data_IF_433674439639
#
_entry.id   IF_433674439639
#
_cell.length_a   1.000
_cell.length_b   1.000
_cell.length_c   1.000
_cell.angle_alpha   90.00
_cell.angle_beta   90.00
_cell.angle_gamma   90.00
#
_symmetry.space_group_name_H-M   'P 1'
#
loop_
_entity.id
_entity.type
_entity.pdbx_description
1 polymer ?
#
# COMPACT_ATOMS: atom_id res chain seq x y z
N UNK A 1 50.53 -4.98 -53.45
CA UNK A 1 50.43 -3.12 -53.14
C UNK A 1 49.25 -2.79 -52.91
N UNK A 2 48.68 -2.74 -51.56
CA UNK A 2 47.14 -2.48 -51.12
C UNK A 2 47.68 -0.32 -51.00
N UNK A 3 46.64 0.07 -51.35
CA UNK A 3 46.82 1.56 -51.51
C UNK A 3 46.69 2.03 -50.11
N UNK A 4 47.30 2.62 -49.10
CA UNK A 4 46.94 3.64 -48.06
C UNK A 4 45.64 4.70 -48.37
N UNK A 5 44.43 4.63 -47.83
CA UNK A 5 43.96 5.83 -47.68
C UNK A 5 44.04 6.81 -46.33
N UNK A 6 44.82 7.52 -46.10
CA UNK A 6 44.87 9.00 -45.92
C UNK A 6 43.57 9.47 -45.52
N UNK A 7 43.28 9.80 -43.85
CA UNK A 7 42.08 10.55 -43.73
C UNK A 7 41.99 11.98 -43.61
N UNK A 8 41.23 12.67 -44.18
CA UNK A 8 41.23 13.94 -44.59
C UNK A 8 40.91 14.69 -43.35
N UNK A 9 42.33 15.55 -43.15
CA UNK A 9 42.52 16.21 -42.10
C UNK A 9 41.27 17.25 -41.85
N UNK A 10 40.98 18.07 -40.66
CA UNK A 10 40.48 18.84 -40.74
C UNK A 10 41.28 20.31 -41.75
N UNK A 11 40.21 21.28 -42.16
CA UNK A 11 40.86 22.47 -42.70
C UNK A 11 40.99 23.34 -41.83
N UNK A 12 42.09 24.46 -41.92
CA UNK A 12 42.41 25.20 -41.66
C UNK A 12 41.37 26.54 -40.79
N UNK A 13 40.03 26.60 -41.60
CA UNK A 13 38.99 27.33 -41.40
C UNK A 13 38.12 26.30 -40.14
N UNK A 14 38.11 25.02 -40.49
CA UNK A 14 37.61 23.89 -38.94
C UNK A 14 38.37 23.64 -38.25
N UNK A 15 39.71 24.33 -37.94
CA UNK A 15 39.96 24.31 -37.01
C UNK A 15 39.79 25.32 -36.03
N UNK A 16 39.64 26.66 -37.21
CA UNK A 16 39.31 28.31 -36.34
C UNK A 16 38.32 27.87 -35.87
N UNK A 17 37.19 27.39 -35.94
CA UNK A 17 35.38 27.39 -36.11
C UNK A 17 35.70 26.89 -34.44
N UNK A 18 36.51 25.44 -34.49
CA UNK A 18 36.32 24.53 -33.19
C UNK A 18 37.17 25.37 -31.87
N UNK A 19 38.43 26.30 -32.17
CA UNK A 19 39.09 27.01 -31.04
C UNK A 19 38.09 28.12 -30.95
N UNK A 20 37.35 28.88 -31.66
CA UNK A 20 36.46 30.01 -31.02
C UNK A 20 35.72 29.55 -30.48
N UNK A 21 35.13 27.89 -30.49
CA UNK A 21 33.88 27.25 -30.10
C UNK A 21 34.08 27.36 -28.70
N UNK A 22 35.51 26.57 -28.37
CA UNK A 22 35.96 26.35 -27.22
C UNK A 22 36.55 27.49 -26.53
N UNK A 23 37.14 28.33 -27.22
CA UNK A 23 37.11 29.62 -26.51
C UNK A 23 35.66 30.21 -25.78
N UNK A 24 35.02 30.30 -26.42
CA UNK A 24 33.71 30.61 -26.19
C UNK A 24 32.62 30.14 -24.36
N UNK A 25 32.54 28.18 -24.80
CA UNK A 25 32.70 28.03 -23.75
C UNK A 25 33.37 27.91 -22.40
N UNK A 26 34.55 28.35 -22.59
CA UNK A 26 35.83 28.41 -21.62
C UNK A 26 35.25 29.94 -21.02
N UNK A 27 35.15 31.06 -21.68
CA UNK A 27 34.65 32.28 -21.54
C UNK A 27 33.31 32.16 -20.46
N UNK A 28 32.41 31.47 -21.07
CA UNK A 28 31.32 31.55 -20.55
C UNK A 28 30.95 31.05 -18.80
N UNK A 29 32.11 29.56 -18.68
CA UNK A 29 32.20 29.09 -17.71
C UNK A 29 33.22 30.15 -16.80
N UNK A 30 33.89 30.32 -17.12
CA UNK A 30 34.70 31.80 -16.12
C UNK A 30 33.98 33.14 -15.77
N UNK A 31 33.03 33.49 -16.62
CA UNK A 31 31.75 34.55 -16.20
C UNK A 31 30.94 33.88 -15.17
N UNK A 32 30.84 32.30 -15.39
CA UNK A 32 29.58 32.20 -14.29
C UNK A 32 30.37 31.79 -12.94
N UNK A 33 31.76 31.24 -13.18
CA UNK A 33 32.48 31.21 -11.49
C UNK A 33 32.86 32.21 -10.88
N UNK A 34 33.23 33.67 -11.48
CA UNK A 34 33.43 35.15 -10.92
C UNK A 34 32.57 35.80 -10.61
N UNK A 35 30.88 35.54 -10.93
CA UNK A 35 30.17 36.81 -10.59
C UNK A 35 29.18 35.93 -9.50
N UNK A 36 29.94 35.05 -8.39
CA UNK A 36 29.04 35.17 -7.34
C UNK A 36 29.16 35.95 -6.84
N UNK A 37 28.64 36.64 -6.02
CA UNK A 37 28.38 37.51 -4.83
C UNK A 37 28.04 36.79 -3.83
N UNK A 38 29.66 36.80 -2.71
CA UNK A 38 29.82 36.16 -1.84
C UNK A 38 29.06 37.28 -0.54
N UNK A 39 27.26 36.51 -0.44
CA UNK A 39 26.69 38.01 0.90
C UNK A 39 26.22 37.00 1.43
N UNK A 40 26.25 36.79 3.14
CA UNK A 40 26.09 36.37 4.51
C UNK A 40 24.78 35.95 4.60
N UNK A 41 25.30 34.63 5.12
CA UNK A 41 24.46 33.70 6.09
C UNK A 41 23.30 33.90 6.70
N UNK A 42 23.36 35.74 6.86
CA UNK A 42 22.22 35.98 7.96
C UNK A 42 21.26 36.76 6.66
N UNK A 43 20.81 37.13 5.79
CA UNK A 43 19.82 37.16 5.44
C UNK A 43 18.56 35.73 5.33
N UNK A 44 19.16 34.73 5.16
CA UNK A 44 18.51 33.57 4.52
C UNK A 44 17.62 33.37 5.96
N UNK A 45 17.64 33.54 7.01
CA UNK A 45 16.64 32.83 8.23
C UNK A 45 15.82 34.36 8.42
N UNK A 46 15.59 35.28 7.76
CA UNK A 46 14.93 36.80 7.49
C UNK A 46 13.83 36.24 6.66
N UNK A 47 14.88 36.22 5.29
CA UNK A 47 13.40 35.70 4.29
C UNK A 47 12.87 34.40 4.39
N UNK A 48 13.21 33.34 5.00
CA UNK A 48 12.59 32.46 5.26
C UNK A 48 11.51 32.56 6.43
N UNK A 49 11.62 33.37 7.61
CA UNK A 49 10.48 33.91 8.12
C UNK A 49 9.64 34.54 7.51
N UNK A 50 10.36 36.03 6.80
CA UNK A 50 8.96 36.69 6.34
C UNK A 50 8.61 36.44 4.84
N UNK A 51 9.24 34.94 4.21
CA UNK A 51 8.45 34.34 3.51
C UNK A 51 6.86 33.46 3.96
N UNK A 52 7.22 32.82 5.21
CA UNK A 52 6.11 31.99 5.75
C UNK A 52 5.18 33.19 6.73
N UNK A 53 5.56 34.66 6.93
CA UNK A 53 4.76 35.42 7.68
C UNK A 53 3.88 36.44 6.32
N UNK A 54 4.68 36.32 5.38
CA UNK A 54 3.70 36.41 4.02
C UNK A 54 2.95 35.83 3.34
N UNK A 55 2.89 34.31 3.64
CA UNK A 55 1.95 33.42 3.40
C UNK A 55 0.51 33.37 3.86
N UNK A 56 0.23 34.99 5.01
CA UNK A 56 -1.25 34.71 6.05
C UNK A 56 -2.18 35.45 5.37
N UNK A 57 -2.47 35.98 4.31
CA UNK A 57 -3.30 36.08 3.38
C UNK A 57 -3.60 35.55 2.66
N UNK A 58 -4.26 34.69 2.48
CA UNK A 58 -5.54 34.36 1.36
C UNK A 58 -5.08 33.38 0.83
N UNK A 59 -3.95 32.99 0.65
CA UNK A 59 -3.60 31.42 -0.19
C UNK A 59 -3.98 30.08 0.47
N UNK A 60 -4.80 29.40 -0.31
CA UNK A 60 -4.94 28.17 -0.16
C UNK A 60 -3.42 26.68 -0.10
N UNK A 61 -3.08 26.77 0.69
CA UNK A 61 -1.91 25.61 0.54
C UNK A 61 -2.94 24.17 0.05
N UNK A 62 -2.11 23.73 -1.06
CA UNK A 62 -2.69 22.69 -1.88
C UNK A 62 -1.87 20.94 -1.27
N UNK A 63 -2.63 20.01 -0.86
CA UNK A 63 -1.32 18.65 -0.92
C UNK A 63 -2.40 17.64 -1.61
N UNK A 64 -1.80 16.94 -1.72
CA UNK A 64 -1.75 15.61 -2.39
C UNK A 64 -1.68 14.20 -1.08
N UNK A 65 -2.96 13.45 -1.19
CA UNK A 65 -2.43 12.16 -0.55
C UNK A 65 -2.60 11.21 -1.38
N UNK A 66 -1.46 9.76 -1.44
CA UNK A 66 -1.20 8.97 -2.11
C UNK A 66 -2.07 7.91 -1.19
N UNK A 67 -3.25 7.23 -1.14
CA UNK A 67 -3.74 6.44 0.02
C UNK A 67 -4.32 4.70 -0.46
N UNK A 68 -4.02 4.00 -0.10
CA UNK A 68 -4.52 2.48 0.01
C UNK A 68 -6.15 2.82 -0.01
N UNK A 69 -6.96 2.25 -1.28
CA UNK A 69 -8.13 2.34 -1.78
C UNK A 69 -9.23 1.85 -0.75
N UNK A 70 -8.40 1.16 0.70
CA UNK A 70 -9.70 0.50 1.41
C UNK A 70 -9.96 1.81 2.53
N UNK A 71 -8.87 2.85 2.70
CA UNK A 71 -9.34 4.45 3.40
C UNK A 71 -10.55 5.13 2.68
N UNK A 72 -10.40 4.56 1.60
CA UNK A 72 -11.68 5.53 0.98
C UNK A 72 -12.78 6.30 1.20
N UNK A 73 -13.33 5.63 1.30
CA UNK A 73 -14.47 6.04 2.48
C UNK A 73 -14.62 7.35 3.26
N UNK A 74 -13.60 6.42 4.33
CA UNK A 74 -12.88 6.85 5.44
C UNK A 74 -12.46 8.59 5.40
N UNK A 75 -11.32 8.28 4.40
CA UNK A 75 -10.84 9.45 4.32
C UNK A 75 -11.65 10.96 2.73
N UNK A 76 -12.49 10.36 2.24
CA UNK A 76 -13.48 11.07 1.69
C UNK A 76 -14.24 12.13 2.82
N UNK A 77 -15.11 11.05 3.59
CA UNK A 77 -15.60 12.08 4.56
C UNK A 77 -14.83 12.79 5.72
N UNK A 78 -13.46 12.44 6.18
CA UNK A 78 -12.72 12.87 6.51
C UNK A 78 -11.84 14.15 6.57
N UNK A 79 -11.96 14.00 5.04
CA UNK A 79 -11.63 16.03 4.12
C UNK A 79 -12.86 16.33 4.09
N UNK A 80 -14.16 16.05 3.92
CA UNK A 80 -15.04 16.98 3.89
C UNK A 80 -14.99 17.73 5.64
N UNK A 81 -15.39 16.74 6.68
CA UNK A 81 -15.20 17.44 7.86
C UNK A 81 -14.17 18.33 8.52
N UNK A 82 -12.99 17.97 7.96
CA UNK A 82 -11.80 19.00 8.13
C UNK A 82 -11.88 19.92 7.05
N UNK A 83 -11.87 20.07 6.17
CA UNK A 83 -12.22 21.64 4.89
C UNK A 83 -13.64 22.68 6.14
N UNK A 84 -14.42 21.83 7.12
CA UNK A 84 -15.37 22.50 7.77
C UNK A 84 -14.78 23.68 8.93
N UNK A 85 -13.28 23.36 9.18
CA UNK A 85 -13.20 23.49 10.24
C UNK A 85 -11.87 24.74 9.88
N UNK A 86 -11.55 25.75 10.89
CA UNK A 86 -10.93 27.03 10.38
C UNK A 86 -9.73 26.69 9.78
N UNK A 87 -8.89 26.09 10.64
CA UNK A 87 -7.59 25.33 10.46
C UNK A 87 -7.89 24.51 9.26
N UNK A 88 -8.59 24.17 8.72
CA UNK A 88 -8.77 23.06 7.20
C UNK A 88 -9.26 24.15 6.13
N UNK A 89 -10.07 25.17 6.45
CA UNK A 89 -10.62 25.83 5.31
C UNK A 89 -9.73 26.26 3.96
N UNK A 90 -8.34 26.52 4.53
CA UNK A 90 -7.18 27.37 3.74
C UNK A 90 -6.00 26.11 3.01
N UNK A 91 -6.20 24.65 3.59
CA UNK A 91 -5.98 23.37 2.97
C UNK A 91 -6.53 22.81 2.29
N UNK A 92 -6.63 22.43 1.23
CA UNK A 92 -7.05 21.38 -0.17
C UNK A 92 -6.23 20.40 -0.39
N UNK A 93 -7.02 19.20 0.32
CA UNK A 93 -6.77 17.98 0.04
C UNK A 93 -6.99 17.25 -1.47
N UNK A 94 -6.46 16.85 -1.93
CA UNK A 94 -6.50 15.91 -2.77
C UNK A 94 -6.44 14.48 -2.78
N UNK A 95 -7.03 13.95 -2.99
CA UNK A 95 -7.17 12.40 -2.66
C UNK A 95 -6.96 11.50 -3.81
N UNK A 96 -5.57 10.86 -4.03
CA UNK A 96 -4.71 10.08 -5.14
C UNK A 96 -5.28 8.66 -4.34
N UNK A 97 -6.58 7.41 -5.22
CA UNK A 97 -6.21 6.53 -4.56
C UNK A 97 -5.24 5.84 -5.94
N UNK A 98 -4.68 4.82 -4.80
CA UNK A 98 -3.75 4.16 -5.97
C UNK A 98 -3.54 2.72 -4.39
N UNK A 99 -2.36 1.54 -5.24
CA UNK A 99 -2.12 0.76 -4.33
C UNK A 99 -0.78 0.99 -3.74
N UNK A 100 -1.03 0.22 -2.42
CA UNK A 100 0.25 0.68 -1.18
C UNK A 100 1.86 0.99 -2.31
N UNK A 101 2.09 -0.07 -2.84
CA UNK A 101 3.44 -0.21 -3.44
C UNK A 101 3.63 0.84 -4.90
N UNK A 102 2.10 0.68 -5.77
CA UNK A 102 2.25 1.79 -6.35
C UNK A 102 2.67 3.39 -5.95
N UNK A 103 1.86 3.69 -4.90
CA UNK A 103 1.99 5.07 -4.11
C UNK A 103 3.50 5.52 -4.12
N UNK A 104 3.94 4.35 -3.15
CA UNK A 104 6.08 4.41 -3.00
C UNK A 104 6.09 4.41 -4.26
N UNK A 105 6.41 3.48 -5.41
CA UNK A 105 6.82 3.97 -6.83
C UNK A 105 6.76 5.63 -7.44
N UNK A 106 5.86 5.81 -7.45
CA UNK A 106 5.21 7.22 -8.07
C UNK A 106 6.28 8.17 -7.20
N UNK A 107 6.26 8.12 -5.69
CA UNK A 107 7.19 8.81 -5.20
C UNK A 107 8.07 8.88 -5.33
N UNK A 108 9.16 7.55 -6.33
CA UNK A 108 10.45 7.44 -6.22
C UNK A 108 10.51 8.10 -7.19
N UNK A 109 9.57 7.82 -8.86
CA UNK A 109 9.77 8.47 -9.56
C UNK A 109 8.92 10.22 -9.61
N UNK A 110 9.22 10.52 -8.15
CA UNK A 110 8.72 12.31 -8.35
C UNK A 110 7.89 12.64 -8.80
N UNK A 111 7.17 11.80 -8.61
CA UNK A 111 5.15 12.26 -8.48
C UNK A 111 4.83 13.63 -7.60
N UNK A 112 4.90 15.38 -8.38
CA UNK A 112 5.04 16.38 -7.37
C UNK A 112 3.93 16.27 -6.69
N UNK A 113 2.64 15.71 -6.93
CA UNK A 113 1.65 15.47 -6.76
C UNK A 113 1.34 14.93 -5.25
N UNK A 114 1.87 14.30 -5.15
CA UNK A 114 2.00 13.99 -3.57
C UNK A 114 3.40 14.12 -3.07
N UNK A 115 2.62 14.78 -1.47
CA UNK A 115 2.90 15.64 -0.69
C UNK A 115 2.97 14.33 0.90
N UNK A 116 1.79 13.49 0.47
CA UNK A 116 1.49 12.40 1.58
C UNK A 116 1.46 11.08 0.91
N UNK A 117 2.48 9.74 1.50
CA UNK A 117 1.96 8.80 0.90
C UNK A 117 1.87 8.10 2.28
N UNK A 118 0.15 7.26 2.56
CA UNK A 118 -0.63 6.46 3.21
C UNK A 118 -1.02 5.24 3.11
N UNK A 119 -0.06 4.24 2.47
CA UNK A 119 -0.10 2.75 2.30
C UNK A 119 -0.94 2.08 3.64
N UNK A 120 -1.28 0.82 3.27
CA UNK A 120 -2.32 0.15 4.20
C UNK A 120 -1.22 -0.29 5.05
N UNK A 121 -0.06 -0.64 4.63
CA UNK A 121 0.90 -1.09 6.07
C UNK A 121 2.25 -0.78 5.47
N UNK A 122 2.75 -0.28 6.78
CA UNK A 122 4.02 -0.35 6.68
C UNK A 122 5.50 -1.22 6.37
N UNK A 123 4.87 -2.33 5.73
CA UNK A 123 5.49 -3.34 4.94
C UNK A 123 6.58 -3.10 4.03
N UNK A 124 6.16 -2.53 2.96
CA UNK A 124 7.08 -2.32 1.97
C UNK A 124 7.85 -0.48 2.62
N UNK A 125 7.65 -0.23 3.30
CA UNK A 125 8.58 1.28 4.31
C UNK A 125 10.36 0.78 4.01
N UNK A 126 10.66 -0.27 4.64
CA UNK A 126 11.78 -0.48 4.50
C UNK A 126 12.41 -0.39 2.58
N UNK A 127 12.21 -1.08 2.04
CA UNK A 127 12.13 -1.22 0.67
C UNK A 127 11.95 0.01 0.05
N UNK A 128 11.29 1.04 0.30
CA UNK A 128 11.13 2.59 -0.54
C UNK A 128 12.00 3.14 0.14
N UNK A 129 12.56 3.24 1.34
CA UNK A 129 13.48 4.16 2.55
C UNK A 129 15.14 3.52 1.43
N UNK A 130 15.43 2.41 1.27
CA UNK A 130 16.61 1.72 0.79
C UNK A 130 16.33 2.40 -0.77
N UNK A 131 15.52 2.53 -1.51
CA UNK A 131 15.50 2.91 -2.86
C UNK A 131 15.85 4.45 -3.06
N UNK A 132 14.66 5.13 -2.19
CA UNK A 132 15.01 6.47 -1.96
C UNK A 132 16.42 7.01 -1.96
N UNK A 133 17.17 5.92 -0.94
CA UNK A 133 18.62 6.49 -0.62
C UNK A 133 19.50 6.31 -1.36
N UNK A 134 19.26 5.45 -2.42
CA UNK A 134 19.88 5.38 -3.78
C UNK A 134 19.72 6.48 -4.55
N UNK A 135 18.26 6.66 -4.70
CA UNK A 135 18.10 7.76 -5.93
C UNK A 135 18.76 9.36 -5.17
N UNK A 136 18.56 9.61 -3.90
CA UNK A 136 18.72 11.34 -3.27
C UNK A 136 19.97 10.94 -2.42
N UNK A 137 20.84 10.31 -1.87
CA UNK A 137 21.66 10.30 -1.41
C UNK A 137 20.89 9.89 0.55
N UNK A 138 21.64 10.48 1.46
CA UNK A 138 21.25 10.81 2.15
C UNK A 138 19.88 11.09 3.53
N UNK A 139 19.22 11.53 2.45
CA UNK A 139 17.94 12.78 2.77
C UNK A 139 17.20 11.67 3.28
N UNK A 140 16.23 11.84 4.46
CA UNK A 140 15.27 11.45 4.80
C UNK A 140 14.28 11.64 4.16
N UNK A 141 13.24 10.77 3.60
CA UNK A 141 12.26 11.37 2.31
C UNK A 141 10.90 11.35 3.52
N UNK A 142 11.08 11.09 4.79
CA UNK A 142 9.85 11.25 5.79
C UNK A 142 10.19 12.26 7.06
N UNK A 143 9.52 13.35 6.86
CA UNK A 143 9.31 14.13 8.49
C UNK A 143 8.97 14.06 9.77
N UNK A 144 7.39 12.50 8.74
CA UNK A 144 6.34 12.89 10.25
C UNK A 144 6.07 11.36 9.81
N UNK A 145 5.32 10.65 10.54
CA UNK A 145 5.19 9.47 10.11
C UNK A 145 3.80 8.65 11.88
N UNK A 146 2.80 8.83 11.72
CA UNK A 146 1.70 7.90 12.26
C UNK A 146 1.42 6.70 11.95
N UNK A 147 0.64 6.26 12.84
CA UNK A 147 -0.31 4.59 12.38
C UNK A 147 -1.51 5.43 12.48
N UNK A 148 -2.53 5.38 11.11
CA UNK A 148 -3.80 6.05 11.56
C UNK A 148 -4.92 5.38 11.67
N UNK A 149 -4.60 3.96 11.73
CA UNK A 149 -6.03 2.86 12.19
C UNK A 149 -5.04 1.30 11.93
N UNK A 150 -5.98 0.34 12.21
CA UNK A 150 -5.46 -0.85 12.20
C UNK A 150 -6.61 -1.65 11.37
N UNK A 151 -6.09 -2.79 10.41
CA UNK A 151 -6.87 -4.13 9.86
C UNK A 151 -6.17 -4.85 9.90
N UNK A 152 -6.44 -6.38 10.49
CA UNK A 152 -5.91 -7.27 10.26
C UNK A 152 -5.97 -7.72 9.18
N UNK A 153 -5.95 -8.86 8.37
CA UNK A 153 -6.21 -9.77 6.80
C UNK A 153 -7.32 -10.90 7.80
N UNK A 154 -7.94 -10.81 6.86
CA UNK A 154 -9.29 -11.88 7.03
C UNK A 154 -9.59 -12.84 5.41
N UNK A 155 -9.98 -13.86 5.85
CA UNK A 155 -10.45 -15.09 4.57
C UNK A 155 -12.57 -14.58 4.66
N UNK A 156 -12.95 -14.10 3.67
CA UNK A 156 -14.35 -13.55 3.82
C UNK A 156 -14.77 -15.03 2.59
N UNK A 157 -15.79 -15.46 3.03
CA UNK A 157 -16.70 -16.73 2.52
C UNK A 157 -17.77 -16.63 2.65
N UNK A 158 -19.07 -16.88 1.67
CA UNK A 158 -20.54 -17.14 1.72
C UNK A 158 -20.41 -18.34 2.74
N UNK A 159 -21.80 -18.01 3.61
CA UNK A 159 -22.31 -18.50 4.79
C UNK A 159 -22.32 -20.19 4.43
N UNK A 160 -22.84 -20.58 3.58
CA UNK A 160 -23.18 -21.38 2.83
C UNK A 160 -21.83 -22.24 2.32
N UNK A 161 -20.94 -21.80 1.61
CA UNK A 161 -19.71 -22.08 1.23
C UNK A 161 -18.76 -22.55 2.55
N UNK A 162 -18.70 -21.43 3.12
CA UNK A 162 -18.22 -21.51 4.36
C UNK A 162 -18.26 -22.92 5.50
N UNK A 163 -19.99 -23.58 5.56
CA UNK A 163 -20.39 -24.31 6.32
C UNK A 163 -20.26 -25.87 5.66
N UNK A 164 -20.29 -25.76 4.16
CA UNK A 164 -19.60 -27.13 3.74
C UNK A 164 -17.96 -27.10 3.65
N UNK A 165 -17.01 -25.92 3.46
CA UNK A 165 -15.78 -26.56 3.60
C UNK A 165 -15.14 -26.51 5.01
N UNK A 166 -15.89 -25.66 6.17
CA UNK A 166 -15.44 -26.36 7.55
C UNK A 166 -15.90 -27.46 7.67
N UNK A 167 -16.99 -28.15 6.91
CA UNK A 167 -17.65 -29.58 7.64
C UNK A 167 -16.45 -30.95 6.77
N UNK A 168 -16.10 -30.50 5.39
CA UNK A 168 -14.81 -30.97 4.84
C UNK A 168 -13.58 -31.15 5.94
N UNK A 169 -13.08 -29.78 5.59
CA UNK A 169 -11.62 -29.40 6.28
C UNK A 169 -11.55 -29.04 7.77
N UNK A 170 -12.65 -29.16 8.76
CA UNK A 170 -12.65 -28.77 9.93
C UNK A 170 -12.15 -26.84 9.66
N UNK A 171 -10.96 -26.35 9.47
CA UNK A 171 -10.79 -25.02 9.69
C UNK A 171 -10.92 -24.49 8.51
N UNK A 172 -10.92 -23.00 8.26
CA UNK A 172 -10.29 -22.64 7.33
C UNK A 172 -8.80 -21.78 7.10
N UNK A 173 -8.21 -22.32 6.51
CA UNK A 173 -7.05 -22.36 6.51
C UNK A 173 -5.91 -21.56 5.55
N UNK A 174 -4.50 -21.48 5.48
CA UNK A 174 -4.25 -21.53 3.96
C UNK A 174 -3.51 -22.79 3.47
N UNK A 175 -3.37 -24.08 4.09
CA UNK A 175 -2.98 -25.11 4.27
C UNK A 175 -5.06 -26.05 3.70
N UNK A 176 -5.84 -25.17 4.25
CA UNK A 176 -6.79 -26.15 4.13
C UNK A 176 -7.32 -25.58 2.63
N UNK A 177 -7.61 -23.91 2.68
CA UNK A 177 -7.42 -23.63 1.05
C UNK A 177 -6.77 -23.99 -0.25
N UNK A 178 -5.52 -24.26 0.11
CA UNK A 178 -4.63 -24.88 -0.66
C UNK A 178 -4.95 -26.55 -1.26
N UNK A 179 -5.50 -26.95 -0.31
CA UNK A 179 -6.04 -28.34 -0.60
C UNK A 179 -7.66 -28.47 -1.44
N UNK A 180 -8.12 -27.26 -1.09
CA UNK A 180 -9.69 -26.88 -1.57
C UNK A 180 -9.36 -26.30 -2.89
N UNK A 181 -8.27 -25.77 -3.31
CA UNK A 181 -7.71 -25.08 -5.00
C UNK A 181 -7.39 -26.48 -5.60
N UNK A 182 -6.76 -27.37 -5.15
CA UNK A 182 -6.31 -28.65 -5.69
C UNK A 182 -7.28 -30.22 -6.13
N UNK A 183 -8.81 -29.67 -5.32
CA UNK A 183 -9.74 -30.66 -5.67
C UNK A 183 -9.64 -30.35 -7.05
N UNK A 184 -9.85 -31.28 -8.00
CA UNK A 184 -10.30 -31.64 -9.70
C UNK A 184 -11.85 -31.73 -10.01
N UNK A 185 -12.05 -32.29 -8.79
CA UNK A 185 -13.82 -32.35 -8.77
C UNK A 185 -14.67 -31.22 -8.41
N UNK A 186 -13.51 -29.80 -7.81
CA UNK A 186 -14.27 -28.95 -6.52
C UNK A 186 -15.73 -29.45 -5.71
N UNK A 187 -16.65 -28.05 -6.10
CA UNK A 187 -17.28 -28.42 -4.81
C UNK A 187 -18.09 -29.75 -4.89
N UNK A 188 -17.98 -30.50 -5.81
CA UNK A 188 -18.88 -31.89 -6.07
C UNK A 188 -17.73 -33.15 -5.10
N UNK A 189 -16.50 -32.58 -4.82
CA UNK A 189 -15.55 -33.52 -4.40
C UNK A 189 -15.59 -32.90 -2.46
N UNK A 190 -16.02 -31.62 -2.32
CA UNK A 190 -15.71 -31.02 -1.11
C UNK A 190 -17.06 -31.17 -0.64
N UNK A 191 -18.14 -31.29 -1.34
CA UNK A 191 -19.25 -30.94 0.05
C UNK A 191 -20.36 -31.56 -1.13
N UNK A 192 -20.45 -32.25 -2.61
CA UNK A 192 -21.58 -32.93 -3.13
C UNK A 192 -22.28 -32.39 -4.33
N UNK A 193 -21.49 -31.13 -3.89
CA UNK A 193 -22.38 -29.85 -4.96
C UNK A 193 -22.16 -29.71 -6.24
N UNK A 194 -22.15 -30.19 -7.30
CA UNK A 194 -21.03 -30.28 -8.69
C UNK A 194 -22.15 -29.25 -9.41
N UNK A 195 -22.91 -28.31 -8.78
CA UNK A 195 -23.71 -27.01 -9.28
C UNK A 195 -22.98 -25.91 -9.01
N UNK A 196 -21.80 -26.02 -7.97
CA UNK A 196 -20.87 -25.15 -7.29
C UNK A 196 -20.10 -24.69 -8.52
N UNK A 197 -19.48 -25.81 -9.18
CA UNK A 197 -18.32 -25.67 -9.56
C UNK A 197 -17.08 -25.64 -9.17
N UNK A 198 -15.90 -25.48 -9.68
CA UNK A 198 -14.16 -25.42 -8.81
C UNK A 198 -14.55 -24.43 -7.91
N UNK A 199 -14.03 -24.55 -6.52
CA UNK A 199 -13.36 -23.75 -5.95
C UNK A 199 -12.69 -22.22 -6.27
N UNK A 200 -13.66 -21.04 -6.03
CA UNK A 200 -12.91 -20.20 -6.18
C UNK A 200 -12.33 -18.79 -5.35
N UNK A 201 -11.59 -19.15 -5.28
CA UNK A 201 -10.66 -17.87 -4.23
C UNK A 201 -10.00 -17.21 -5.04
N UNK A 202 -10.44 -15.67 -4.99
CA UNK A 202 -9.31 -14.11 -4.89
C UNK A 202 -8.56 -14.05 -4.09
N UNK A 203 -7.46 -13.31 -4.57
CA UNK A 203 -6.82 -12.16 -3.79
C UNK A 203 -6.35 -11.16 -4.71
N UNK A 204 -5.44 -10.19 -3.63
CA UNK A 204 -4.86 -8.86 -5.03
C UNK A 204 -3.47 -8.96 -5.19
N UNK A 205 -3.44 -8.92 -6.45
CA UNK A 205 -1.62 -8.98 -7.03
C UNK A 205 -0.83 -8.52 -6.36
N UNK A 206 0.21 -9.15 -5.95
CA UNK A 206 0.85 -8.74 -4.97
C UNK A 206 1.92 -7.39 -4.64
N UNK A 207 2.53 -7.61 -6.26
CA UNK A 207 3.77 -6.63 -6.61
C UNK A 207 2.84 -4.95 -6.64
N UNK A 208 1.24 -5.42 -6.79
CA UNK A 208 0.68 -3.78 -7.22
C UNK A 208 0.13 -3.60 -5.48
N UNK A 209 -0.46 -4.59 -4.89
CA UNK A 209 -1.54 -4.37 -3.61
C UNK A 209 -0.54 -4.84 -2.35
N UNK A 210 -0.97 -3.60 -1.40
CA UNK A 210 -0.35 -4.75 0.18
C UNK A 210 -1.05 -5.79 0.87
N UNK A 211 -2.37 -5.80 0.34
CA UNK A 211 -3.42 -6.93 1.02
C UNK A 211 -2.59 -8.15 -0.07
N UNK A 212 -2.51 -8.55 -1.31
CA UNK A 212 -1.62 -9.48 -1.73
C UNK A 212 -0.36 -10.06 -1.10
N UNK A 213 0.59 -9.11 -0.91
CA UNK A 213 1.98 -9.04 -0.14
C UNK A 213 1.75 -9.31 1.01
N UNK A 214 0.99 -9.30 1.98
CA UNK A 214 0.25 -9.52 3.01
C UNK A 214 -0.13 -10.78 2.90
N UNK A 215 -0.54 -11.42 1.74
CA UNK A 215 -1.11 -12.75 1.94
C UNK A 215 -0.28 -13.54 1.28
N UNK A 216 1.05 -13.41 0.86
CA UNK A 216 2.35 -14.14 0.18
C UNK A 216 2.79 -14.46 2.29
N UNK A 217 3.03 -13.14 2.75
CA UNK A 217 3.74 -13.44 3.53
C UNK A 217 3.24 -14.21 5.22
N UNK A 218 1.89 -13.98 5.17
CA UNK A 218 0.74 -15.18 5.72
C UNK A 218 0.93 -16.68 5.29
N UNK A 219 0.74 -16.74 4.26
CA UNK A 219 1.58 -17.65 3.37
C UNK A 219 2.63 -19.03 3.89
N UNK A 220 3.66 -17.63 4.03
CA UNK A 220 4.98 -18.05 4.40
C UNK A 220 4.94 -18.22 6.06
N UNK A 221 4.56 -17.80 6.91
CA UNK A 221 4.46 -17.80 8.05
C UNK A 221 3.74 -18.86 8.52
N UNK A 222 2.73 -19.32 7.94
CA UNK A 222 1.63 -20.08 8.07
C UNK A 222 2.72 -21.39 7.51
N UNK A 223 3.18 -21.64 6.26
CA UNK A 223 3.55 -22.88 6.23
C UNK A 223 4.88 -23.15 6.81
N UNK A 224 5.48 -22.39 7.26
CA UNK A 224 6.72 -22.73 8.20
C UNK A 224 6.72 -23.14 9.90
N UNK A 225 5.42 -22.44 10.23
CA UNK A 225 4.69 -22.46 11.60
C UNK A 225 5.63 -21.35 12.67
N UNK A 226 5.80 -20.17 12.10
CA UNK A 226 6.34 -19.03 12.15
C UNK A 226 5.74 -18.12 13.06
N UNK A 227 6.40 -16.75 13.69
CA UNK A 227 5.49 -15.70 13.65
C UNK A 227 6.39 -14.25 13.84
N UNK A 228 7.34 -14.32 14.04
CA UNK A 228 8.88 -13.85 13.79
C UNK A 228 9.86 -14.30 13.14
N UNK A 229 10.90 -13.76 12.56
CA UNK A 229 12.13 -13.86 11.99
C UNK A 229 12.29 -14.80 10.46
N UNK A 230 11.27 -14.17 9.81
CA UNK A 230 10.86 -14.84 8.32
C UNK A 230 12.10 -14.68 7.51
N UNK A 231 12.74 -15.86 7.61
CA UNK A 231 14.46 -15.44 6.35
C UNK A 231 14.16 -16.00 5.24
N UNK A 232 15.34 -15.18 4.28
CA UNK A 232 15.47 -15.82 2.90
C UNK A 232 15.43 -17.01 2.73
N UNK A 233 16.07 -17.79 3.84
CA UNK A 233 16.35 -19.32 3.74
C UNK A 233 14.67 -20.22 3.58
N UNK A 234 13.83 -19.59 4.39
CA UNK A 234 12.19 -19.87 4.42
C UNK A 234 11.81 -19.71 3.21
N UNK A 235 11.89 -18.50 2.36
CA UNK A 235 11.20 -18.16 1.27
C UNK A 235 12.02 -18.96 0.06
N UNK A 236 13.05 -19.05 0.12
CA UNK A 236 13.79 -20.10 -0.57
C UNK A 236 13.94 -21.75 -0.50
N UNK A 237 13.25 -21.67 0.14
CA UNK A 237 12.75 -23.38 0.78
C UNK A 237 11.83 -24.24 -0.43
N UNK A 238 12.56 -25.13 -1.01
CA UNK A 238 11.74 -25.25 -2.83
C UNK A 238 10.51 -26.20 -1.88
N UNK A 239 10.06 -26.40 -0.68
CA UNK A 239 8.96 -27.04 -0.60
C UNK A 239 7.56 -26.05 -0.13
N UNK A 240 8.15 -24.92 0.37
CA UNK A 240 7.54 -23.61 0.16
C UNK A 240 7.05 -23.07 -1.21
N UNK A 241 7.91 -23.03 -2.03
CA UNK A 241 8.20 -22.67 -3.19
C UNK A 241 6.99 -23.22 -4.05
N UNK A 242 7.27 -24.50 -4.12
CA UNK A 242 6.38 -25.49 -4.60
C UNK A 242 4.58 -25.76 -4.21
N UNK A 243 5.04 -25.56 -3.12
CA UNK A 243 2.90 -25.31 -2.48
C UNK A 243 2.54 -23.97 -2.54
N UNK A 244 3.46 -23.00 -2.52
CA UNK A 244 3.22 -21.84 -2.83
C UNK A 244 2.65 -21.37 -4.37
N UNK A 245 3.22 -21.86 -5.25
CA UNK A 245 3.02 -22.18 -6.45
C UNK A 245 1.74 -22.51 -6.77
N UNK A 246 1.54 -23.69 -6.49
CA UNK A 246 0.55 -24.63 -6.52
C UNK A 246 -1.12 -23.74 -5.88
N UNK A 247 -0.75 -23.39 -4.68
CA UNK A 247 -1.79 -22.49 -4.04
C UNK A 247 -1.97 -21.17 -5.60
N UNK A 248 -1.47 -20.52 -5.99
CA UNK A 248 -1.36 -19.45 -6.55
C UNK A 248 -1.69 -19.80 -8.21
N UNK A 249 -1.32 -20.77 -8.52
CA UNK A 249 -2.14 -21.28 -9.51
C UNK A 249 -3.55 -21.39 -9.59
N UNK A 250 -4.09 -22.25 -8.77
CA UNK A 250 -5.39 -22.32 -8.28
C UNK A 250 -6.28 -21.10 -7.89
N UNK A 251 -5.76 -19.66 -7.40
CA UNK A 251 -6.52 -18.61 -7.55
C UNK A 251 -7.15 -18.15 -8.63
N UNK A 252 -8.54 -17.96 -8.60
CA UNK A 252 -9.30 -17.81 -9.67
C UNK A 252 -8.70 -15.96 -10.33
N UNK A 253 -8.92 -15.06 -9.55
CA UNK A 253 -8.61 -14.11 -10.00
C UNK A 253 -7.39 -13.10 -9.22
N UNK A 254 -6.50 -12.23 -9.89
CA UNK A 254 -6.08 -11.33 -9.26
C UNK A 254 -6.54 -10.13 -9.18
N UNK A 255 -6.59 -9.33 -8.22
CA UNK A 255 -7.40 -7.76 -8.63
C UNK A 255 -6.34 -6.91 -8.25
N UNK A 256 -6.09 -5.53 -8.68
CA UNK A 256 -5.00 -4.65 -8.34
C UNK A 256 -5.49 -3.84 -7.20
N UNK A 257 -6.96 -4.27 -6.27
CA UNK A 257 -7.13 -2.91 -5.38
C UNK A 257 -8.11 -4.01 -4.48
N UNK A 258 -7.94 -4.23 -3.18
CA UNK A 258 -8.67 -4.78 -2.30
C UNK A 258 -10.21 -4.67 -2.47
N UNK A 259 -10.58 -3.62 -2.16
CA UNK A 259 -11.88 -3.07 -2.25
C UNK A 259 -12.09 -3.20 -3.65
N UNK A 260 -11.97 -2.89 -4.78
CA UNK A 260 -12.35 -3.58 -5.97
C UNK A 260 -12.53 -5.17 -6.16
N UNK A 261 -11.63 -5.96 -5.33
CA UNK A 261 -11.88 -7.67 -4.98
C UNK A 261 -13.51 -8.18 -4.58
N UNK A 262 -13.44 -7.14 -3.72
CA UNK A 262 -14.69 -7.22 -2.04
C UNK A 262 -15.90 -7.04 -3.00
N UNK A 263 -15.96 -5.62 -3.76
CA UNK A 263 -16.96 -5.17 -4.41
C UNK A 263 -16.92 -6.41 -5.67
N UNK A 264 -16.55 -6.62 -6.19
CA UNK A 264 -16.97 -7.60 -7.26
C UNK A 264 -17.14 -9.04 -6.63
N UNK A 265 -16.96 -9.33 -5.69
CA UNK A 265 -17.25 -11.03 -4.89
C UNK A 265 -19.15 -10.76 -4.69
N UNK A 266 -19.37 -9.33 -3.99
CA UNK A 266 -20.57 -8.76 -3.32
C UNK A 266 -22.01 -9.18 -4.81
N UNK A 267 -20.91 -7.88 -5.75
CA UNK A 267 -22.10 -7.88 -6.96
C UNK A 267 -21.75 -9.14 -7.60
N UNK A 268 -21.02 -10.04 -8.00
CA UNK A 268 -21.25 -11.21 -8.52
C UNK A 268 -21.57 -12.35 -8.13
N UNK A 269 -21.40 -12.40 -6.93
CA UNK A 269 -21.89 -13.37 -6.26
C UNK A 269 -20.96 -14.80 -6.18
N UNK A 270 -21.63 -15.97 -5.47
CA UNK A 270 -20.20 -17.58 -5.72
C UNK A 270 -20.26 -17.49 -7.12
N UNK A 271 -20.52 -16.79 -8.17
CA UNK A 271 -20.61 -17.37 -9.38
C UNK A 271 -18.62 -16.46 -9.73
N UNK A 272 -18.42 -15.56 -8.98
CA UNK A 272 -17.22 -15.21 -8.94
C UNK A 272 -16.14 -15.32 -7.93
N UNK A 273 -16.55 -15.24 -6.47
CA UNK A 273 -16.04 -15.85 -5.57
C UNK A 273 -16.47 -16.98 -4.79
N UNK A 274 -15.96 -17.64 -4.08
CA UNK A 274 -16.20 -18.60 -2.53
C UNK A 274 -16.10 -18.16 -1.73
N UNK A 275 -14.65 -17.28 -1.97
CA UNK A 275 -13.74 -16.93 -0.90
C UNK A 275 -12.90 -15.85 -1.58
N UNK A 276 -12.71 -14.71 -0.43
CA UNK A 276 -11.43 -13.45 -1.03
C UNK A 276 -10.52 -13.46 0.21
N UNK A 277 -9.23 -13.25 0.21
CA UNK A 277 -8.53 -12.97 1.14
C UNK A 277 -8.57 -11.42 1.19
N UNK A 278 -8.85 -10.11 2.15
CA UNK A 278 -9.10 -8.83 2.07
C UNK A 278 -8.75 -8.40 3.53
N UNK A 279 -8.70 -7.24 3.94
CA UNK A 279 -8.70 -6.83 5.01
C UNK A 279 -10.19 -6.90 5.65
N UNK A 280 -9.36 -6.93 7.19
CA UNK A 280 -11.27 -6.59 8.06
C UNK A 280 -12.09 -5.34 8.09
N UNK A 281 -11.31 -4.14 7.77
CA UNK A 281 -12.17 -3.19 7.50
C UNK A 281 -13.21 -3.25 6.03
N UNK A 282 -12.33 -4.00 5.09
CA UNK A 282 -13.05 -3.83 3.73
C UNK A 282 -14.44 -4.77 4.22
N UNK A 283 -13.72 -6.07 4.50
CA UNK A 283 -15.08 -7.00 4.84
C UNK A 283 -15.94 -6.21 5.80
N UNK A 284 -15.86 -5.64 6.80
CA UNK A 284 -16.92 -5.03 7.60
C UNK A 284 -17.66 -3.63 6.48
N UNK A 285 -16.90 -3.14 5.97
CA UNK A 285 -17.52 -2.29 4.94
C UNK A 285 -18.80 -2.60 4.03
N UNK A 286 -18.96 -3.76 3.56
CA UNK A 286 -19.45 -4.55 2.83
C UNK A 286 -20.33 -5.47 3.73
N UNK A 287 -20.31 -5.91 4.80
CA UNK A 287 -21.12 -6.85 5.34
C UNK A 287 -22.68 -6.77 5.08
N UNK A 288 -22.71 -5.25 5.11
CA UNK A 288 -24.31 -4.92 5.13
C UNK A 288 -24.43 -4.99 3.41
N UNK A 289 -23.96 -4.62 3.16
CA UNK A 289 -24.15 -4.53 1.46
C UNK A 289 -24.63 -6.10 0.91
N UNK A 290 -23.88 -6.96 1.21
CA UNK A 290 -24.12 -8.18 0.86
C UNK A 290 -25.81 -8.58 1.31
N UNK A 291 -25.91 -8.67 2.96
CA UNK A 291 -27.19 -9.04 2.96
C UNK A 291 -28.76 -8.91 1.97
N UNK A 292 -29.10 -10.61 1.80
CA UNK A 292 -30.01 -10.30 0.98
C UNK A 292 -29.88 -10.40 -0.34
N UNK A 293 -28.16 -9.81 -1.43
CA UNK A 293 -28.30 -10.69 -2.68
C UNK A 293 -28.27 -11.79 -2.71
N UNK A 294 -26.43 -12.47 -2.27
CA UNK A 294 -26.25 -13.92 -2.78
C UNK A 294 -26.32 -15.04 -0.79
N UNK A 295 -26.83 -14.06 -0.25
CA UNK A 295 -26.35 -15.13 1.23
C UNK A 295 -26.00 -14.28 2.20
N UNK A 296 -25.52 -14.98 3.43
CA UNK A 296 -24.47 -13.80 4.38
C UNK A 296 -23.25 -14.37 4.12
N UNK A 297 -22.12 -13.34 4.36
CA UNK A 297 -20.92 -13.70 4.76
C UNK A 297 -20.35 -14.15 5.59
N UNK A 298 -19.40 -14.97 6.04
CA UNK A 298 -19.01 -15.25 7.00
C UNK A 298 -16.95 -14.35 7.31
N UNK A 299 -16.70 -14.03 8.04
CA UNK A 299 -15.08 -12.98 8.41
C UNK A 299 -14.23 -14.65 9.08
N UNK A 300 -13.15 -14.95 8.54
CA UNK A 300 -12.70 -15.94 9.09
C UNK A 300 -11.37 -15.14 9.68
N UNK A 301 -10.82 -15.04 11.07
CA UNK A 301 -9.36 -14.74 10.96
C UNK A 301 -8.08 -16.02 10.89
N UNK A 302 -7.46 -15.61 9.66
CA UNK A 302 -5.72 -16.67 9.66
C UNK A 302 -5.73 -16.96 10.97
N UNK A 303 -5.26 -18.04 11.55
CA UNK A 303 -4.49 -18.55 13.06
C UNK A 303 -3.49 -17.68 13.32
N UNK A 304 -2.22 -17.24 12.10
CA UNK A 304 -1.44 -16.02 12.04
C UNK A 304 -1.74 -15.16 11.34
N UNK A 305 -1.86 -13.74 11.74
CA UNK A 305 -2.01 -12.75 11.22
C UNK A 305 -0.96 -11.75 11.19
N UNK A 306 -1.46 -10.61 10.08
CA UNK A 306 -0.47 -9.45 10.11
C UNK A 306 -1.47 -8.05 10.52
N UNK A 307 -1.17 -7.38 11.33
CA UNK A 307 -1.50 -5.76 11.44
C UNK A 307 -0.86 -5.10 10.00
N UNK A 308 -2.17 -4.24 9.67
CA UNK A 308 -2.29 -3.11 8.23
C UNK A 308 -2.15 -1.76 9.27
N UNK A 309 -1.07 -1.44 9.63
CA UNK A 309 -1.12 -0.09 10.10
C UNK A 309 -2.14 1.12 9.70
N UNK A 310 -1.85 1.20 8.12
CA UNK A 310 -2.47 2.50 7.73
C UNK A 310 -1.88 3.85 8.27
N UNK A 311 -0.05 3.63 8.21
CA UNK A 311 0.65 4.28 8.22
C UNK A 311 0.89 5.96 7.06
N UNK A 312 0.79 7.03 7.98
CA UNK A 312 0.47 8.37 7.12
C UNK A 312 1.98 9.33 6.83
N UNK A 313 2.88 8.66 6.01
CA UNK A 313 3.92 9.40 6.12
C UNK A 313 4.08 11.03 5.41
N UNK A 314 4.32 11.83 5.78
CA UNK A 314 4.36 13.07 5.09
C UNK A 314 5.94 13.05 4.87
N UNK A 315 5.78 13.42 3.79
CA UNK A 315 6.80 13.81 2.86
C UNK A 315 8.15 14.56 2.87
N UNK A 316 9.44 14.46 2.81
CA UNK A 316 10.33 15.38 2.60
C UNK A 316 11.20 16.02 1.42
N UNK A 317 10.09 15.13 0.01
CA UNK A 317 10.36 15.48 -1.10
C UNK A 317 10.87 16.97 -1.56
N UNK A 318 11.80 17.08 -2.75
CA UNK A 318 12.12 18.09 -3.28
C UNK A 318 11.46 19.43 -3.74
N UNK A 319 9.84 18.48 -3.95
CA UNK A 319 8.85 19.18 -4.06
C UNK A 319 8.08 19.59 -3.30
N UNK A 320 8.02 19.17 -1.99
CA UNK A 320 7.34 19.15 -0.49
C UNK A 320 7.61 20.07 0.42
N UNK A 321 7.15 21.84 0.09
CA UNK A 321 7.44 22.71 0.57
C UNK A 321 7.21 22.48 2.36
N UNK A 322 7.88 23.48 3.23
CA UNK A 322 7.49 23.67 4.69
C UNK A 322 6.22 23.71 4.86
N UNK A 323 5.31 24.85 4.11
CA UNK A 323 4.34 24.74 4.09
C UNK A 323 3.24 23.95 3.99
N UNK A 324 3.53 22.62 3.16
CA UNK A 324 2.60 21.86 2.65
C UNK A 324 2.81 20.86 3.99
N UNK A 325 3.98 20.74 3.87
CA UNK A 325 4.73 19.53 4.78
C UNK A 325 3.93 19.56 6.91
N UNK A 326 3.59 21.08 7.12
CA UNK A 326 2.66 21.92 7.85
C UNK A 326 1.05 21.45 7.75
N UNK A 327 0.77 21.88 6.28
CA UNK A 327 -0.49 21.01 6.33
C UNK A 327 -1.01 20.34 6.59
N UNK A 328 -0.33 19.13 5.75
CA UNK A 328 -0.31 17.62 6.33
C UNK A 328 0.09 17.27 7.40
N UNK A 329 0.28 17.81 8.26
CA UNK A 329 0.97 17.55 9.78
C UNK A 329 -0.68 18.12 10.48
N UNK A 330 -1.58 18.84 10.29
CA UNK A 330 -2.03 19.52 10.38
C UNK A 330 -3.58 18.53 10.13
N UNK A 331 -3.69 17.83 9.11
CA UNK A 331 -4.56 16.96 8.81
C UNK A 331 -4.49 15.90 9.25
N UNK A 332 -3.51 15.42 9.31
CA UNK A 332 -3.00 14.04 10.19
C UNK A 332 -3.01 14.26 11.66
N UNK A 333 -3.16 15.21 12.68
CA UNK A 333 -3.34 15.72 14.01
C UNK A 333 -4.97 15.48 14.12
N UNK A 334 -5.94 16.08 12.89
CA UNK A 334 -7.14 16.38 12.72
C UNK A 334 -7.29 14.53 12.77
N UNK A 335 -6.83 13.55 12.26
CA UNK A 335 -7.10 12.20 11.98
C UNK A 335 -7.21 11.23 13.01
N UNK A 336 -5.82 12.00 13.86
CA UNK A 336 -5.71 11.23 14.77
C UNK A 336 -6.62 11.58 16.33
N UNK A 337 -7.63 12.43 16.19
CA UNK A 337 -8.34 13.02 17.37
C UNK A 337 -9.49 12.47 17.66
N UNK A 338 -9.63 12.07 18.62
CA UNK A 338 -10.96 11.05 19.38
C UNK A 338 -11.95 11.18 18.35
N UNK A 339 -12.50 12.15 18.12
CA UNK A 339 -14.27 12.27 17.67
C UNK A 339 -13.53 11.44 16.22
N UNK A 340 -12.65 11.54 15.81
CA UNK A 340 -12.28 11.33 13.54
C UNK A 340 -11.95 9.59 14.08
N UNK A 341 -11.31 9.03 15.02
CA UNK A 341 -10.51 7.95 15.39
C UNK A 341 -12.14 6.83 15.74
N UNK A 342 -12.94 7.53 16.77
CA UNK A 342 -14.38 6.79 16.63
C UNK A 342 -15.11 6.92 15.65
N UNK A 343 -14.95 7.67 14.49
CA UNK A 343 -15.52 7.47 12.85
C UNK A 343 -15.20 6.27 12.08
N UNK A 344 -13.76 6.19 12.19
CA UNK A 344 -12.75 5.28 11.63
C UNK A 344 -13.71 3.67 12.17
N UNK A 345 -13.88 3.68 13.30
CA UNK A 345 -14.67 2.37 13.46
C UNK A 345 -16.13 2.24 12.36
N UNK A 346 -16.58 3.13 12.35
CA UNK A 346 -17.37 2.78 11.36
C UNK A 346 -17.22 2.53 9.88
N UNK A 347 -16.54 2.91 9.77
CA UNK A 347 -15.71 2.50 8.38
C UNK A 347 -14.76 1.16 8.34
N UNK A 348 -15.27 0.46 9.79
CA UNK A 348 -14.41 -0.87 9.95
C UNK A 348 -13.09 -1.03 10.56
N UNK A 349 -12.49 0.16 10.41
CA UNK A 349 -10.87 0.41 11.12
C UNK A 349 -11.02 0.33 12.45
N UNK A 350 -10.31 -0.73 13.49
CA UNK A 350 -9.67 -0.68 14.91
C UNK A 350 -9.05 0.72 14.75
N UNK A 351 -9.49 1.89 15.88
CA UNK A 351 -8.24 2.98 15.70
C UNK A 351 -6.82 2.96 16.23
N UNK A 352 -6.12 3.58 15.62
CA UNK A 352 -5.17 3.88 15.61
C UNK A 352 -4.53 4.82 16.94
N UNK A 353 -5.31 5.54 17.97
CA UNK A 353 -5.23 6.00 19.10
C UNK A 353 -5.67 4.76 20.01
N UNK A 354 -5.10 4.19 20.34
CA UNK A 354 -5.46 3.52 21.93
C UNK A 354 -6.39 3.71 22.89
N UNK A 355 -6.52 5.33 22.91
CA UNK A 355 -8.18 5.97 23.75
C UNK A 355 -9.15 5.35 23.52
N UNK A 356 -9.32 4.75 22.03
CA UNK A 356 -10.52 4.82 21.92
C UNK A 356 -11.03 3.12 21.68
N UNK A 357 -12.00 2.74 22.72
CA UNK A 357 -12.08 1.49 22.60
C UNK A 357 -12.34 0.98 21.22
N UNK A 358 -12.17 -0.36 20.87
CA UNK A 358 -13.29 -0.79 19.56
C UNK A 358 -14.48 -1.42 20.03
N UNK A 359 -14.82 -2.34 21.20
CA UNK A 359 -16.17 -2.72 21.77
C UNK A 359 -16.91 -1.49 22.99
N UNK A 360 -17.83 -1.38 22.31
CA UNK A 360 -18.92 -0.50 22.57
C UNK A 360 -20.31 -0.45 22.13
N UNK A 361 -21.15 -0.19 23.06
CA UNK A 361 -22.65 -0.67 22.28
C UNK A 361 -23.16 0.21 21.05
N UNK A 362 -23.35 -0.66 19.90
CA UNK A 362 -23.48 -0.06 18.59
C UNK A 362 -22.44 0.36 17.50
N UNK A 363 -21.16 -0.69 18.50
CA UNK A 363 -19.41 -0.47 17.03
C UNK A 363 -19.96 -1.30 16.64
N UNK A 364 -19.41 -1.83 14.92
CA UNK A 364 -19.26 -2.66 14.35
C UNK A 364 -19.16 -4.31 14.85
N UNK A 365 -18.11 -3.98 15.55
CA UNK A 365 -17.20 -5.07 16.38
C UNK A 365 -18.88 -6.06 16.80
N UNK A 366 -19.78 -5.47 17.54
CA UNK A 366 -21.06 -6.10 18.04
C UNK A 366 -21.94 -6.78 17.17
N UNK A 367 -22.15 -5.31 16.50
CA UNK A 367 -23.37 -5.17 15.30
C UNK A 367 -23.39 -6.80 14.51
N UNK A 368 -22.11 -7.13 14.08
CA UNK A 368 -21.46 -8.18 12.83
C UNK A 368 -21.16 -9.29 13.71
N UNK A 369 -20.95 -9.04 14.81
CA UNK A 369 -20.37 -10.54 15.81
C UNK A 369 -20.83 -11.88 15.13
N UNK A 370 -21.98 -11.99 14.89
CA UNK A 370 -22.76 -13.17 14.36
C UNK A 370 -22.27 -13.60 13.01
N UNK A 371 -20.92 -12.48 12.11
CA UNK A 371 -20.43 -12.89 10.52
C UNK A 371 -19.10 -13.14 10.87
N UNK A 372 -18.83 -13.23 11.99
CA UNK A 372 -17.53 -14.04 12.33
C UNK A 372 -16.69 -12.71 13.16
N UNK A 373 -16.42 -11.80 13.11
CA UNK A 373 -15.78 -10.40 13.85
C UNK A 373 -15.73 -10.80 15.03
N UNK A 374 -14.31 -10.94 15.46
CA UNK A 374 -13.50 -10.89 16.98
C UNK A 374 -12.58 -9.78 16.57
N UNK A 375 -12.76 -9.34 18.50
CA UNK A 375 -11.65 -8.15 18.41
C UNK A 375 -10.64 -9.10 19.02
N UNK A 376 -10.46 -10.34 19.42
CA UNK A 376 -9.28 -11.17 19.84
C UNK A 376 -8.69 -11.96 18.53
N UNK A 377 -7.16 -11.37 18.54
CA UNK A 377 -7.11 -12.10 17.28
C UNK A 377 -5.88 -13.25 18.10
N UNK A 378 -5.43 -14.34 16.99
CA UNK A 378 -4.84 -15.01 17.31
C UNK A 378 -3.39 -14.29 17.32
N UNK A 379 -2.54 -15.51 16.89
CA UNK A 379 -0.73 -14.76 16.68
C UNK A 379 -0.53 -13.42 15.59
N UNK A 380 0.10 -12.53 16.01
CA UNK A 380 0.38 -11.54 15.08
C UNK A 380 1.63 -12.16 14.82
N UNK A 381 1.89 -11.72 13.59
CA UNK A 381 3.18 -11.18 12.50
C UNK A 381 4.03 -10.23 13.08
N UNK A 382 5.43 -10.85 12.84
CA UNK A 382 6.24 -9.27 12.62
C UNK A 382 6.66 -9.12 10.95
N UNK A 383 6.44 -7.80 10.88
CA UNK A 383 7.13 -7.55 9.41
C UNK A 383 8.54 -8.07 9.16
N UNK A 384 8.56 -8.80 8.09
CA UNK A 384 9.56 -9.32 7.82
C UNK A 384 10.84 -7.94 7.32
N UNK A 385 12.20 -8.43 7.00
CA UNK A 385 12.99 -7.83 6.41
C UNK A 385 13.08 -7.01 4.94
N UNK A 386 13.58 -6.00 4.70
CA UNK A 386 12.94 -5.75 3.25
C UNK A 386 13.81 -7.16 2.20
N UNK A 387 14.80 -7.46 2.22
CA UNK A 387 15.56 -8.61 1.71
C UNK A 387 14.58 -9.54 1.32
N UNK A 388 13.57 -9.95 2.48
CA UNK A 388 12.89 -11.27 2.26
C UNK A 388 11.62 -10.77 1.85
N UNK A 389 10.96 -9.71 1.87
CA UNK A 389 9.86 -8.94 0.89
C UNK A 389 10.52 -9.00 -0.20
N UNK A 390 11.46 -8.42 -0.84
CA UNK A 390 11.89 -8.51 -2.50
C UNK A 390 11.72 -9.48 -3.03
N UNK A 391 12.72 -10.48 -1.82
CA UNK A 391 12.73 -11.51 -2.72
C UNK A 391 11.67 -12.62 -2.62
N UNK A 392 10.79 -12.86 -2.29
CA UNK A 392 9.11 -13.29 -1.97
C UNK A 392 8.68 -12.55 -3.23
N UNK A 393 8.05 -11.10 -3.74
CA UNK A 393 7.80 -10.40 -5.06
C UNK A 393 8.54 -10.96 -5.80
N UNK A 394 9.73 -10.94 -6.06
CA UNK A 394 10.57 -11.77 -7.34
C UNK A 394 10.22 -12.97 -7.35
N UNK A 395 10.40 -13.92 -6.68
CA UNK A 395 9.89 -15.23 -7.02
C UNK A 395 8.52 -15.19 -7.53
N UNK A 396 7.27 -14.59 -6.68
CA UNK A 396 6.39 -14.42 -6.96
C UNK A 396 6.06 -14.10 -8.68
N UNK A 397 6.47 -13.14 -8.64
CA UNK A 397 6.53 -12.58 -10.34
C UNK A 397 7.25 -13.96 -11.32
N UNK A 398 8.45 -13.85 -11.12
CA UNK A 398 8.94 -15.24 -11.74
C UNK A 398 8.38 -16.35 -12.15
N UNK A 399 7.74 -17.15 -10.96
CA UNK A 399 6.93 -18.47 -10.77
C UNK A 399 5.32 -18.26 -11.04
N UNK A 400 4.75 -17.30 -11.14
CA UNK A 400 3.31 -17.39 -11.49
C UNK A 400 3.42 -15.89 -12.06
N UNK A 401 3.53 -14.61 -12.18
CA UNK A 401 3.18 -13.78 -12.75
C UNK A 401 3.51 -13.34 -14.19
N UNK A 402 4.00 -14.29 -14.73
CA UNK A 402 4.22 -14.70 -16.09
C UNK A 402 3.56 -15.87 -17.20
N UNK A 403 2.68 -16.34 -16.11
CA UNK A 403 1.94 -16.83 -16.21
C UNK A 403 0.28 -16.92 -16.85
#
# INVERSE_FOLDING_TARGET
MEPTSKKPGLTFAGKLVVFLFVAGCLYGAYSLFLHRPVSGARQSQTAANDAAAAASDGEHVEIGIAYGTEKERWLQWAVGEFAKRDDGRRIKINLIPMGSLEGAQAVLRGDQRIHVWSPASSLYKDVFLQEWQVQHGGDKPVVREENLALSPMVVVMWAERHEAFVKKYGEVSFKTLSQALAESGGWQSIAGKPEWGLFKLGHTHPNESNSGLATLLLMAYDYHGKTRDLSLKDILDPGFQTWAQGFERGVSSLSNSTGNLMREMVLKGPSAFDAVVVYESVAIDYLKNAEGRWGELRVVYPKRNLWNENPYYVLNAPWSSAVQQQAAGKFLDFLLSEPIQKQSLVHGFRPGNPAVPVRFPGSPFEAYKRFGLNVDLGDMCTAPKAEVINNLLQWWQRSVGTS
#
